data_IF_461386411885
#
_entry.id   IF_461386411885
#
_cell.length_a   1.000
_cell.length_b   1.000
_cell.length_c   1.000
_cell.angle_alpha   90.00
_cell.angle_beta   90.00
_cell.angle_gamma   90.00
#
_symmetry.space_group_name_H-M   'P 1'
#
loop_
_entity.id
_entity.type
_entity.pdbx_description
1 polymer ?
#
# COMPACT_ATOMS: atom_id res chain seq x y z
N UNK A 1 -2.10 19.08 -7.04
CA UNK A 1 -1.52 18.35 -6.58
C UNK A 1 -1.39 16.65 -7.23
N UNK A 2 -0.27 16.01 -7.21
CA UNK A 2 -0.67 14.81 -8.01
C UNK A 2 -0.77 13.78 -6.91
N UNK A 3 -1.36 12.99 -7.18
CA UNK A 3 -2.17 11.66 -5.99
C UNK A 3 -0.79 10.66 -6.17
N UNK A 4 -0.79 10.38 -5.35
CA UNK A 4 0.39 9.09 -4.88
C UNK A 4 -0.56 8.12 -4.15
N UNK A 5 -0.59 6.98 -4.63
CA UNK A 5 -1.46 6.02 -4.22
C UNK A 5 -0.49 5.16 -4.16
N UNK A 6 -0.78 4.24 -2.77
CA UNK A 6 -0.65 2.77 -2.25
C UNK A 6 -1.70 2.32 -2.11
N UNK A 7 -1.27 0.39 -2.19
CA UNK A 7 -2.06 -0.65 -2.39
C UNK A 7 -1.90 -0.98 -0.68
N UNK A 8 -3.54 -1.20 0.13
CA UNK A 8 -4.29 -1.14 1.19
C UNK A 8 -3.62 -2.98 1.33
N UNK A 9 -3.05 -3.39 2.07
CA UNK A 9 -2.81 -4.71 2.98
C UNK A 9 -3.26 -5.08 4.18
N UNK A 10 -4.10 -6.30 4.08
CA UNK A 10 -5.04 -6.53 5.22
C UNK A 10 -4.28 -8.39 5.96
N UNK A 11 -3.80 -9.19 5.08
CA UNK A 11 -3.69 -10.82 4.49
C UNK A 11 -5.13 -11.13 4.66
N UNK A 12 -6.13 -10.89 4.37
CA UNK A 12 -7.37 -11.24 4.15
C UNK A 12 -7.74 -11.35 6.27
N UNK A 13 -7.46 -10.37 7.01
CA UNK A 13 -7.76 -10.33 8.55
C UNK A 13 -8.87 -8.91 8.68
N UNK A 14 -8.79 -8.16 7.98
CA UNK A 14 -9.22 -7.05 8.16
C UNK A 14 -10.89 -6.88 6.94
N UNK A 15 -11.64 -6.48 7.39
CA UNK A 15 -13.15 -6.46 6.75
C UNK A 15 -12.89 -4.68 6.44
N UNK A 16 -13.36 -4.31 5.30
CA UNK A 16 -13.35 -2.83 4.79
C UNK A 16 -13.74 -2.24 5.83
N UNK A 17 -14.91 -2.66 6.79
CA UNK A 17 -15.39 -1.73 8.24
C UNK A 17 -14.00 -1.32 8.83
N UNK A 18 -13.49 -2.60 9.26
CA UNK A 18 -12.57 -2.50 10.53
C UNK A 18 -11.64 -1.32 9.54
N UNK A 19 -10.94 -0.98 8.47
CA UNK A 19 -10.21 -0.20 7.94
C UNK A 19 -11.03 1.32 8.41
N UNK A 20 -11.69 1.12 8.59
CA UNK A 20 -12.66 2.77 8.72
C UNK A 20 -12.83 3.12 10.28
N UNK A 21 -12.93 2.31 11.42
CA UNK A 21 -12.89 2.36 12.83
C UNK A 21 -11.65 2.04 13.12
N UNK A 22 -11.20 1.00 13.47
CA UNK A 22 -9.67 1.04 13.72
C UNK A 22 -9.10 1.41 13.35
N UNK A 23 -7.95 1.17 12.03
CA UNK A 23 -6.78 2.01 11.53
C UNK A 23 -6.98 3.70 11.88
N UNK A 24 -8.28 4.03 10.97
CA UNK A 24 -8.36 5.86 11.07
C UNK A 24 -8.12 6.10 12.74
N UNK A 25 -9.10 5.72 13.62
CA UNK A 25 -9.03 6.27 15.16
C UNK A 25 -7.76 6.13 15.34
N UNK A 26 -6.93 5.11 15.38
CA UNK A 26 -5.84 4.41 15.76
C UNK A 26 -4.49 5.43 15.32
N UNK A 27 -4.83 5.78 13.80
CA UNK A 27 -3.64 6.36 13.27
C UNK A 27 -2.68 5.57 12.79
N UNK A 28 -3.03 4.62 12.00
CA UNK A 28 -2.23 3.31 11.95
C UNK A 28 -2.76 2.47 10.63
N UNK A 29 -2.34 2.17 9.68
CA UNK A 29 -2.92 1.80 8.51
C UNK A 29 -2.29 0.45 7.34
N UNK A 30 -2.04 -1.06 7.24
CA UNK A 30 -1.23 -2.11 6.81
C UNK A 30 -1.90 -1.65 5.34
N UNK A 31 0.08 -1.34 4.67
CA UNK A 31 -0.08 -1.51 3.47
C UNK A 31 0.38 -2.42 2.59
N UNK A 32 0.45 -2.92 1.45
CA UNK A 32 0.98 -3.93 0.44
C UNK A 32 2.65 -3.48 0.64
N UNK A 33 3.44 -3.89 1.26
CA UNK A 33 4.78 -4.07 0.32
C UNK A 33 5.70 -5.11 -0.53
N UNK A 34 6.71 -4.83 -1.20
CA UNK A 34 7.66 -5.93 -1.53
C UNK A 34 8.55 -6.39 -0.61
N UNK A 35 9.26 -7.45 -0.42
CA UNK A 35 9.92 -7.82 0.48
C UNK A 35 11.06 -8.47 -0.57
N UNK A 36 12.47 -8.14 -0.84
CA UNK A 36 13.49 -8.82 -1.56
C UNK A 36 14.13 -10.47 -0.12
N UNK A 37 14.64 -10.82 -1.00
CA UNK A 37 15.65 -11.66 -0.58
C UNK A 37 16.61 -11.33 0.60
N UNK A 38 16.25 -9.74 0.83
CA UNK A 38 17.81 -9.19 2.13
C UNK A 38 16.94 -8.45 2.53
N UNK A 39 15.54 -8.75 2.64
CA UNK A 39 14.30 -8.40 3.85
C UNK A 39 14.53 -6.68 3.61
N UNK A 40 14.74 -6.13 2.40
CA UNK A 40 14.73 -4.70 1.96
C UNK A 40 13.17 -4.54 1.37
N UNK A 41 12.65 -3.64 2.22
CA UNK A 41 11.55 -3.73 1.85
C UNK A 41 10.85 -2.21 1.04
N UNK A 42 10.51 -2.53 -0.18
CA UNK A 42 10.16 -1.31 -0.92
C UNK A 42 8.13 -1.22 -1.29
N UNK A 43 7.94 -0.01 -1.04
CA UNK A 43 6.35 0.04 -1.04
C UNK A 43 6.04 0.39 -2.61
N UNK A 44 5.31 -0.49 -3.58
CA UNK A 44 4.67 0.06 -4.54
C UNK A 44 4.20 1.06 -4.75
N UNK A 45 4.52 2.03 -5.20
CA UNK A 45 2.87 3.55 -5.40
C UNK A 45 2.99 3.76 -6.90
N UNK A 46 2.29 4.05 -7.02
CA UNK A 46 1.46 4.30 -8.45
C UNK A 46 1.20 6.35 -8.38
N UNK A 47 0.98 7.00 -9.23
CA UNK A 47 0.37 7.72 -9.69
C UNK A 47 -1.23 7.85 -11.00
N UNK A 48 -0.88 6.93 -11.26
CA UNK A 48 -2.69 6.55 -11.69
C UNK A 48 -3.32 5.23 -10.94
N UNK A 49 -4.24 5.31 -10.85
CA UNK A 49 -5.12 4.80 -10.08
C UNK A 49 -6.01 3.38 -10.00
N UNK A 50 -5.94 3.94 -12.15
CA UNK A 50 -6.17 2.42 -12.74
C UNK A 50 -5.24 1.45 -12.66
N UNK A 51 -3.72 1.79 -12.95
CA UNK A 51 -2.79 0.52 -12.63
C UNK A 51 -2.35 0.09 -11.29
N UNK A 52 -2.67 1.01 -10.35
CA UNK A 52 -2.91 0.78 -8.93
C UNK A 52 -3.39 -0.51 -8.73
N UNK A 53 -5.06 -0.18 -9.26
CA UNK A 53 -6.88 -1.11 -8.92
C UNK A 53 -5.71 -2.46 -9.71
N UNK A 54 -5.59 -2.18 -11.18
CA UNK A 54 -5.04 -3.29 -11.76
C UNK A 54 -4.34 -4.29 -11.16
N UNK A 55 -2.62 -3.29 -10.52
CA UNK A 55 -1.87 -4.15 -9.48
C UNK A 55 -2.44 -5.32 -8.30
N UNK A 56 -3.56 -4.39 -7.83
CA UNK A 56 -4.16 -5.04 -6.40
C UNK A 56 -4.48 -6.03 -6.96
N UNK A 57 -5.67 -6.29 -8.52
CA UNK A 57 -6.45 -7.21 -8.47
C UNK A 57 -5.57 -8.56 -8.75
N UNK A 58 -4.17 -8.39 -9.07
CA UNK A 58 -3.34 -9.18 -9.79
C UNK A 58 -2.34 -10.11 -8.66
N UNK A 59 -2.19 -9.17 -7.40
CA UNK A 59 -1.45 -9.26 -6.28
C UNK A 59 -2.11 -9.55 -4.58
N UNK A 60 -3.43 -9.22 -4.62
CA UNK A 60 -3.81 -9.23 -2.99
C UNK A 60 -5.61 -9.68 -3.40
N UNK A 61 -5.49 -10.52 -1.84
CA UNK A 61 -6.60 -11.13 -1.84
C UNK A 61 -7.90 -10.09 -1.88
N UNK A 62 -8.95 -11.16 -1.58
CA UNK A 62 -10.28 -10.02 -1.74
C UNK A 62 -10.73 -9.01 -0.31
N UNK A 63 -10.87 -7.94 -0.43
CA UNK A 63 -10.91 -6.32 0.67
C UNK A 63 -9.57 -5.88 0.77
N UNK A 64 -8.60 -5.61 -0.46
CA UNK A 64 -7.86 -4.63 -0.72
C UNK A 64 -8.81 -3.40 -1.33
N UNK A 65 -7.60 -2.24 -0.89
CA UNK A 65 -8.14 -0.64 -1.23
C UNK A 65 -6.90 0.17 -1.65
N UNK A 66 -7.10 1.01 -1.89
CA UNK A 66 -5.88 2.05 -2.38
C UNK A 66 -6.49 3.21 -1.50
N UNK A 67 -4.65 3.91 -0.99
CA UNK A 67 -5.05 5.03 -0.40
C UNK A 67 -3.95 6.08 -0.56
N UNK A 68 -4.34 7.30 -0.50
CA UNK A 68 -3.96 8.09 -0.95
C UNK A 68 -2.92 9.14 -0.29
N UNK A 69 -1.39 8.75 -0.03
CA UNK A 69 -0.59 9.31 0.88
C UNK A 69 -0.09 10.52 0.31
N UNK A 70 0.08 11.46 1.49
CA UNK A 70 0.92 12.51 1.06
C UNK A 70 2.34 12.63 1.10
N UNK A 71 3.26 13.78 0.87
CA UNK A 71 4.49 13.75 0.70
C UNK A 71 5.27 13.71 2.33
N UNK A 72 4.51 13.87 3.49
CA UNK A 72 5.33 13.69 4.65
C UNK A 72 4.65 12.00 5.40
N UNK A 73 4.21 11.51 4.43
CA UNK A 73 3.71 9.73 4.63
C UNK A 73 5.22 9.49 4.34
N UNK A 74 5.03 9.89 3.18
CA UNK A 74 6.18 9.26 1.87
C UNK A 74 7.73 9.26 2.56
N UNK A 75 8.21 10.42 3.29
CA UNK A 75 9.38 10.64 3.59
C UNK A 75 9.42 10.16 4.92
N UNK A 76 8.63 9.92 5.81
CA UNK A 76 8.53 8.92 6.94
C UNK A 76 8.72 7.40 6.58
N UNK A 77 8.35 7.23 5.19
CA UNK A 77 8.78 5.57 4.87
C UNK A 77 9.91 5.79 5.08
N UNK A 78 10.42 6.66 3.45
CA UNK A 78 12.10 6.67 3.33
C UNK A 78 13.01 6.92 4.21
N UNK A 79 12.85 7.64 5.68
CA UNK A 79 13.43 7.25 6.77
C UNK A 79 13.09 6.52 7.81
N UNK A 80 12.61 4.96 7.42
CA UNK A 80 12.27 4.16 8.21
C UNK A 80 13.25 3.16 7.26
N UNK A 81 13.88 3.64 6.42
CA UNK A 81 14.80 2.67 5.33
C UNK A 81 13.97 2.07 4.22
N UNK A 82 12.32 2.38 4.07
CA UNK A 82 11.79 1.80 3.02
C UNK A 82 12.36 2.37 1.89
N UNK A 83 12.44 1.38 0.43
CA UNK A 83 12.11 1.87 -0.86
C UNK A 83 11.14 2.15 -1.62
N UNK A 84 10.92 3.65 -2.01
CA UNK A 84 9.67 3.95 -2.87
C UNK A 84 9.72 3.53 -4.14
N UNK A 85 8.71 2.80 -4.74
CA UNK A 85 8.87 2.80 -6.54
C UNK A 85 8.09 2.70 -6.96
N UNK A 86 7.81 3.68 -8.15
CA UNK A 86 6.70 4.22 -9.08
C UNK A 86 6.74 3.27 -9.84
N UNK A 87 5.72 2.42 -10.15
CA UNK A 87 5.21 1.59 -11.13
C UNK A 87 4.34 2.18 -12.05
N UNK A 88 4.95 2.22 -13.31
CA UNK A 88 3.74 2.81 -14.87
C UNK A 88 3.13 1.39 -15.46
N UNK A 89 2.76 0.38 -14.51
CA UNK A 89 2.50 -1.08 -15.48
C UNK A 89 2.48 -2.25 -13.85
N UNK A 90 0.55 -2.74 -14.19
CA UNK A 90 0.42 -3.40 -12.56
C UNK A 90 1.54 -4.51 -12.81
N UNK A 91 2.69 -4.93 -12.45
CA UNK A 91 3.47 -6.14 -12.05
C UNK A 91 2.88 -7.10 -11.37
N UNK A 92 3.30 -8.21 -11.43
CA UNK A 92 2.71 -9.61 -10.98
C UNK A 92 3.72 -9.95 -9.97
N UNK A 93 3.63 -10.45 -8.58
CA UNK A 93 4.60 -10.68 -7.82
C UNK A 93 4.16 -12.20 -6.55
N UNK A 94 2.64 -12.63 -6.98
CA UNK A 94 2.33 -13.83 -6.59
C UNK A 94 3.11 -15.20 -6.68
N UNK A 95 4.10 -14.70 -7.85
CA UNK A 95 4.75 -15.89 -7.84
C UNK A 95 6.08 -15.52 -8.38
N UNK A 96 7.08 -14.20 -7.76
CA UNK A 96 7.69 -13.46 -8.42
C UNK A 96 9.17 -14.51 -7.47
N UNK A 97 10.50 -14.48 -8.10
CA UNK A 97 11.53 -15.07 -7.94
C UNK A 97 12.24 -14.72 -7.08
N UNK A 98 12.57 -13.03 -6.56
CA UNK A 98 13.15 -12.27 -6.10
C UNK A 98 12.43 -11.95 -4.97
N UNK A 99 10.89 -11.27 -5.08
CA UNK A 99 9.96 -10.56 -3.91
C UNK A 99 9.33 -11.06 -3.69
N UNK A 100 8.51 -11.25 -2.40
CA UNK A 100 7.28 -11.62 -2.16
C UNK A 100 6.64 -10.40 -1.52
N UNK A 101 4.93 -10.93 -1.55
CA UNK A 101 4.23 -9.61 -0.89
C UNK A 101 4.23 -9.92 0.12
N UNK A 102 4.55 -8.55 1.39
CA UNK A 102 4.04 -8.91 2.44
C UNK A 102 3.88 -7.60 3.08
N UNK A 103 3.22 -7.81 3.84
CA UNK A 103 2.81 -6.42 4.66
C UNK A 103 3.14 -5.27 5.92
N UNK A 104 2.99 -4.32 5.98
CA UNK A 104 3.40 -3.21 6.68
C UNK A 104 2.77 -2.29 7.01
N UNK A 105 2.92 -1.78 8.62
CA UNK A 105 1.89 -0.64 8.95
C UNK A 105 2.45 0.44 8.75
N UNK A 106 1.76 1.88 8.60
CA UNK A 106 2.40 2.88 8.32
C UNK A 106 1.28 3.91 9.17
N UNK A 107 2.22 4.79 10.19
CA UNK A 107 0.91 5.47 11.36
C UNK A 107 0.74 6.94 10.32
N UNK A 108 -0.33 7.42 10.52
CA UNK A 108 -0.41 7.75 9.84
C UNK A 108 -1.59 9.38 10.32
N UNK A 109 -0.85 10.46 10.78
CA UNK A 109 -1.50 11.52 11.45
C UNK A 109 -2.56 12.52 10.74
N UNK A 110 -3.06 12.06 9.33
CA UNK A 110 -4.39 13.13 8.76
C UNK A 110 -4.84 11.57 7.56
N UNK A 111 -5.78 10.78 7.69
CA UNK A 111 -6.43 10.25 7.09
C UNK A 111 -7.45 11.28 5.75
N UNK A 112 -6.85 11.63 4.59
CA UNK A 112 -8.00 12.12 3.86
C UNK A 112 -8.23 11.00 3.03
N UNK A 113 -10.04 10.66 3.30
CA UNK A 113 -10.03 9.28 2.54
C UNK A 113 -11.19 9.97 1.25
N UNK A 114 -10.61 9.11 0.37
CA UNK A 114 -12.11 9.01 -1.19
C UNK A 114 -12.47 7.37 -1.47
N UNK A 115 -13.67 7.05 -1.10
CA UNK A 115 -14.19 5.72 -1.27
C UNK A 115 -14.25 5.74 -3.02
N UNK A 116 -13.60 5.13 -3.82
CA UNK A 116 -14.29 4.53 -5.19
C UNK A 116 -15.52 3.32 -4.97
N UNK A 117 -16.61 3.73 -5.62
CA UNK A 117 -18.30 2.85 -5.38
C UNK A 117 -17.63 2.09 -7.08
#
# INVERSE_FOLDING_TARGET
MEEKYAVLYNDGNLKAQDFQFECKKEGWIPILVLKDNEDKITVPMFHNPKIAHNFMKRNSPKNSGLIILIDEDIHQMENNGWNIEYFTFPRRFTSHPKYTIDLEIIEIKNLGFQTYR
#
